data_IF_588986999197
#
_entry.id   IF_588986999197
#
_cell.length_a   1.000
_cell.length_b   1.000
_cell.length_c   1.000
_cell.angle_alpha   90.00
_cell.angle_beta   90.00
_cell.angle_gamma   90.00
#
_symmetry.space_group_name_H-M   'P 1'
#
loop_
_entity.id
_entity.type
_entity.pdbx_description
1 polymer ?
#
# COMPACT_ATOMS: atom_id res chain seq x y z
N UNK A 1 -0.07 9.82 11.38
CA UNK A 1 -0.80 9.95 13.06
C UNK A 1 -1.80 10.19 12.63
N UNK A 2 -2.79 9.54 13.51
CA UNK A 2 -4.02 10.11 13.77
C UNK A 2 -4.58 10.20 12.38
N UNK A 3 -4.89 9.79 11.31
CA UNK A 3 -5.27 9.90 10.01
C UNK A 3 -6.70 10.04 9.67
N UNK A 4 -7.08 10.36 9.51
CA UNK A 4 -8.34 10.30 8.89
C UNK A 4 -9.11 11.11 7.63
N UNK A 5 -9.40 10.48 6.50
CA UNK A 5 -9.78 10.72 5.58
C UNK A 5 -11.03 10.25 5.05
N UNK A 6 -12.02 10.90 5.09
CA UNK A 6 -13.58 10.98 4.79
C UNK A 6 -14.22 11.25 3.44
N UNK A 7 -14.83 10.73 2.59
CA UNK A 7 -15.80 11.21 1.63
C UNK A 7 -17.41 11.70 1.54
N UNK A 8 -17.20 12.77 1.56
CA UNK A 8 -18.58 13.67 1.92
C UNK A 8 -19.50 13.48 0.37
N UNK A 9 -20.66 12.54 0.26
CA UNK A 9 -21.50 12.31 -0.64
C UNK A 9 -22.59 12.48 -0.17
N UNK A 10 -23.52 12.42 -1.41
CA UNK A 10 -24.89 12.71 -1.41
C UNK A 10 -25.76 11.85 -0.34
N UNK A 11 -25.19 10.36 -0.95
CA UNK A 11 -25.76 9.45 0.25
C UNK A 11 -25.71 9.43 2.09
N UNK A 12 -24.35 10.57 2.36
CA UNK A 12 -23.61 10.43 3.58
C UNK A 12 -22.45 10.46 4.12
N UNK A 13 -21.86 10.63 4.70
CA UNK A 13 -20.09 10.57 5.74
C UNK A 13 -19.54 9.07 4.77
N UNK A 14 -18.70 8.92 4.50
CA UNK A 14 -17.75 7.73 3.80
C UNK A 14 -16.63 7.99 4.99
N UNK A 15 -16.42 7.26 6.63
CA UNK A 15 -14.71 7.37 6.61
C UNK A 15 -14.16 6.09 6.02
N UNK A 16 -13.01 6.78 4.84
CA UNK A 16 -12.23 5.96 4.73
C UNK A 16 -11.50 5.01 5.21
N UNK A 17 -10.73 6.45 5.75
CA UNK A 17 -9.30 6.16 6.97
C UNK A 17 -9.70 6.95 8.14
N UNK A 18 -10.21 6.18 9.30
CA UNK A 18 -10.38 6.33 10.59
C UNK A 18 -9.54 6.27 11.55
N UNK A 19 -8.59 7.43 11.92
CA UNK A 19 -7.80 7.32 12.95
C UNK A 19 -6.55 5.90 12.49
N UNK A 20 -5.85 6.15 11.89
CA UNK A 20 -4.63 5.14 11.41
C UNK A 20 -3.50 6.07 11.75
N UNK A 21 -2.63 5.31 12.00
CA UNK A 21 -1.22 5.48 12.94
C UNK A 21 -0.25 4.26 12.25
N UNK A 22 1.14 4.56 11.60
CA UNK A 22 2.13 4.09 11.47
C UNK A 22 3.17 4.37 10.63
N UNK A 23 4.25 4.12 11.07
CA UNK A 23 5.31 4.67 10.88
C UNK A 23 5.95 3.76 10.32
N UNK A 24 7.23 4.46 8.92
CA UNK A 24 7.53 3.29 7.79
C UNK A 24 9.07 3.05 8.30
N UNK A 25 9.56 2.73 8.54
CA UNK A 25 11.15 2.29 8.79
C UNK A 25 12.23 2.91 7.71
N UNK A 26 13.01 3.37 8.01
CA UNK A 26 14.05 3.71 6.67
C UNK A 26 14.80 2.12 6.64
N UNK A 27 14.20 1.91 4.77
CA UNK A 27 14.89 1.07 4.66
C UNK A 27 14.44 -0.42 4.70
N UNK A 28 13.25 -0.28 5.18
CA UNK A 28 12.08 -1.38 5.30
C UNK A 28 10.89 -1.14 4.72
N UNK A 29 10.10 -2.60 4.69
CA UNK A 29 9.45 -2.81 3.94
C UNK A 29 7.82 -3.13 5.28
N UNK A 30 6.74 -2.47 4.92
CA UNK A 30 5.83 -2.80 5.83
C UNK A 30 4.72 -2.72 4.96
N UNK A 31 3.95 -3.71 4.63
CA UNK A 31 2.74 -4.25 4.31
C UNK A 31 1.58 -4.03 4.73
N UNK A 32 0.62 -3.60 3.77
CA UNK A 32 -0.39 -3.05 4.65
C UNK A 32 -1.90 -4.01 4.37
N UNK A 33 -2.13 -4.47 4.80
CA UNK A 33 -3.31 -5.81 4.52
C UNK A 33 -4.74 -5.46 4.77
N UNK A 34 -5.19 -6.34 4.32
CA UNK A 34 -6.89 -6.42 4.64
C UNK A 34 -7.70 -6.56 3.69
N UNK A 35 -8.82 -6.98 4.08
CA UNK A 35 -10.36 -6.91 2.89
C UNK A 35 -10.28 -5.93 1.92
N UNK A 36 -10.94 -5.91 0.51
CA UNK A 36 -11.57 -5.15 -0.35
C UNK A 36 -12.03 -4.01 0.30
N UNK A 37 -11.58 -2.94 0.01
CA UNK A 37 -12.35 -1.61 0.93
C UNK A 37 -12.01 -1.14 2.23
N UNK A 38 -11.14 -1.14 2.72
CA UNK A 38 -10.59 -1.56 4.08
C UNK A 38 -10.12 -0.03 4.67
N UNK A 39 -9.53 0.52 3.33
CA UNK A 39 -9.33 1.94 2.85
C UNK A 39 -7.15 2.26 2.73
N UNK A 40 -7.08 0.93 2.64
CA UNK A 40 -5.50 0.98 2.25
C UNK A 40 -5.05 1.25 1.50
N UNK A 41 -5.80 1.23 0.01
CA UNK A 41 -5.15 2.38 -1.18
C UNK A 41 -6.17 3.82 -1.05
N UNK A 42 -6.79 3.92 -0.19
CA UNK A 42 -7.13 5.58 0.38
C UNK A 42 -6.21 6.18 1.34
N UNK A 43 -5.39 5.17 1.74
CA UNK A 43 -4.08 5.53 2.37
C UNK A 43 -3.55 6.37 2.26
N UNK A 44 -2.84 5.34 0.68
CA UNK A 44 -1.46 5.64 0.02
C UNK A 44 -2.08 6.60 -0.63
N UNK A 45 -3.27 7.22 -1.44
CA UNK A 45 -3.72 8.52 -2.13
C UNK A 45 -3.65 9.62 -1.01
N UNK A 46 -4.26 9.19 0.39
CA UNK A 46 -4.02 10.49 1.31
C UNK A 46 -2.55 10.68 1.17
N UNK A 47 -1.73 9.98 1.58
CA UNK A 47 -0.05 10.31 1.51
C UNK A 47 -0.14 11.24 0.32
N UNK A 48 -0.19 10.35 -0.87
CA UNK A 48 0.24 11.20 -1.96
C UNK A 48 -0.60 12.91 -2.49
N UNK A 49 -1.37 13.02 -1.69
CA UNK A 49 -2.66 13.78 -1.88
C UNK A 49 -3.18 13.88 -2.82
N UNK A 50 -3.65 12.75 -3.60
CA UNK A 50 -4.32 12.60 -4.68
C UNK A 50 -5.82 12.07 -4.63
N UNK A 51 -6.42 12.25 -3.19
CA UNK A 51 -7.63 12.18 -3.38
C UNK A 51 -8.35 13.38 -3.77
N UNK A 52 -9.46 13.04 -4.65
CA UNK A 52 -10.06 14.44 -5.31
C UNK A 52 -10.49 15.01 -4.21
N UNK A 53 -10.68 16.19 -3.92
CA UNK A 53 -11.20 17.20 -3.14
C UNK A 53 -12.12 18.63 -3.56
N UNK A 54 -13.69 18.26 -3.57
CA UNK A 54 -14.32 17.50 -3.23
C UNK A 54 -14.62 15.98 -4.20
N UNK A 55 -15.20 14.98 -3.36
CA UNK A 55 -15.79 14.75 -2.21
C UNK A 55 -14.83 14.21 -1.09
N UNK A 56 -13.72 13.89 -1.51
CA UNK A 56 -12.71 13.56 -0.45
C UNK A 56 -12.36 14.84 0.57
N UNK A 57 -11.57 14.69 1.97
CA UNK A 57 -11.27 15.69 2.62
C UNK A 57 -10.22 14.50 4.26
N UNK A 58 -9.16 15.18 3.76
CA UNK A 58 -8.73 14.98 5.47
C UNK A 58 -9.15 15.80 6.33
N UNK A 59 -9.62 14.97 6.95
CA UNK A 59 -10.63 15.59 8.65
C UNK A 59 -9.26 16.07 9.35
N UNK A 60 -8.76 14.72 9.82
CA UNK A 60 -7.36 14.86 11.41
C UNK A 60 -6.31 14.25 10.80
N UNK A 61 -5.29 14.78 11.23
CA UNK A 61 -4.32 13.65 11.56
C UNK A 61 -3.11 14.46 10.47
N UNK A 62 -2.30 13.79 10.72
CA UNK A 62 -0.64 14.15 9.97
C UNK A 62 0.06 13.09 9.42
N UNK A 63 0.89 13.46 8.05
CA UNK A 63 1.78 12.82 7.38
C UNK A 63 3.32 13.34 7.57
N UNK A 64 3.75 12.66 8.24
CA UNK A 64 5.03 13.02 8.78
C UNK A 64 5.82 12.59 7.58
N UNK A 65 6.98 13.65 7.04
CA UNK A 65 7.64 13.27 6.03
C UNK A 65 9.21 13.80 6.01
N UNK A 66 10.40 13.72 6.31
CA UNK A 66 11.70 14.10 6.76
C UNK A 66 11.24 15.51 7.83
N UNK A 67 10.29 15.45 8.92
CA UNK A 67 9.76 16.64 9.87
C UNK A 67 8.66 17.59 9.18
N UNK A 68 8.14 17.50 7.65
CA UNK A 68 7.59 17.74 7.23
C UNK A 68 6.21 17.75 7.15
N UNK A 69 5.07 18.03 7.53
CA UNK A 69 3.61 17.79 7.81
C UNK A 69 3.04 18.11 6.35
N UNK A 70 2.95 16.42 5.26
CA UNK A 70 2.40 16.48 3.76
C UNK A 70 1.06 17.02 3.79
N UNK A 71 0.13 17.04 4.76
CA UNK A 71 -1.54 17.69 4.71
C UNK A 71 -0.99 19.13 4.50
N UNK A 72 -0.18 20.13 5.14
CA UNK A 72 -0.24 21.56 5.46
C UNK A 72 0.60 21.86 4.13
N UNK A 73 1.41 21.26 3.23
CA UNK A 73 2.00 22.15 2.55
C UNK A 73 1.34 22.37 1.02
N UNK A 74 1.59 23.45 0.33
CA UNK A 74 1.35 24.28 -0.65
C UNK A 74 1.42 22.72 -1.73
N UNK A 75 0.58 22.95 -3.13
CA UNK A 75 0.65 22.06 -4.22
C UNK A 75 2.08 22.07 -4.78
N UNK A 76 3.15 23.21 -4.73
CA UNK A 76 4.25 23.33 -5.67
C UNK A 76 5.14 22.23 -4.74
N UNK A 77 4.99 22.42 -3.43
CA UNK A 77 5.88 21.47 -2.46
C UNK A 77 5.77 20.06 -2.42
N UNK A 78 4.49 19.88 -2.71
CA UNK A 78 4.28 18.30 -2.93
C UNK A 78 4.73 17.67 -4.25
N UNK A 79 4.27 18.76 -5.35
CA UNK A 79 4.69 18.41 -6.63
C UNK A 79 6.45 17.96 -6.19
N UNK A 80 7.15 19.01 -5.80
CA UNK A 80 8.86 18.97 -5.53
C UNK A 80 8.86 17.20 -4.92
N UNK A 81 8.17 16.94 -4.25
CA UNK A 81 7.99 15.66 -3.27
C UNK A 81 7.27 14.09 -4.29
N UNK A 82 6.24 13.99 -4.89
CA UNK A 82 5.99 13.59 -5.86
C UNK A 82 6.49 13.27 -6.72
N UNK A 83 6.62 11.78 -7.08
CA UNK A 83 7.95 11.22 -8.05
C UNK A 83 8.96 11.49 -8.04
N UNK A 84 9.51 12.20 -6.95
CA UNK A 84 10.56 12.32 -6.62
C UNK A 84 11.82 11.82 -5.04
N UNK A 85 11.06 12.16 -4.28
CA UNK A 85 11.19 11.88 -3.13
C UNK A 85 10.09 10.54 -2.55
N UNK A 86 9.23 10.90 -2.82
CA UNK A 86 7.95 9.60 -2.73
C UNK A 86 7.28 9.10 -4.12
N UNK A 87 7.64 8.48 -4.17
CA UNK A 87 7.05 7.69 -5.73
C UNK A 87 5.51 6.79 -5.72
N UNK A 88 5.11 6.36 -6.39
CA UNK A 88 3.95 5.64 -6.46
C UNK A 88 3.57 4.56 -7.62
N UNK A 89 3.28 3.01 -6.93
CA UNK A 89 3.27 2.47 -8.35
C UNK A 89 1.82 2.22 -8.20
N UNK A 90 0.62 2.43 -8.99
CA UNK A 90 -0.73 2.19 -8.93
C UNK A 90 -0.96 0.99 -9.11
N UNK A 91 -2.58 0.42 -8.79
CA UNK A 91 -3.24 -0.97 -8.78
C UNK A 91 -3.17 -1.58 -10.05
N UNK A 92 -3.24 -0.63 -11.28
CA UNK A 92 -3.47 -0.46 -12.75
C UNK A 92 -2.73 -0.72 -13.57
N UNK A 93 -1.73 -1.09 -14.20
CA UNK A 93 -0.85 -0.94 -14.96
C UNK A 93 -1.64 -0.46 -16.07
N UNK A 94 -2.44 -0.91 -17.29
CA UNK A 94 -2.68 -0.45 -17.93
C UNK A 94 -3.71 1.01 -18.03
N UNK A 95 -4.07 1.26 -17.15
CA UNK A 95 -4.71 3.30 -17.04
C UNK A 95 -3.03 3.78 -16.36
N UNK A 96 -2.36 3.80 -16.21
CA UNK A 96 -1.22 4.38 -15.43
C UNK A 96 -0.58 4.39 -16.97
N UNK A 97 -0.40 3.91 -17.59
CA UNK A 97 0.79 4.53 -19.09
C UNK A 97 -0.16 5.27 -19.84
N UNK A 98 0.12 6.22 -20.03
CA UNK A 98 -0.74 6.81 -21.37
C UNK A 98 -0.50 6.17 -22.79
N UNK A 99 -1.24 6.06 -23.48
CA UNK A 99 -1.19 4.90 -24.54
C UNK A 99 -0.81 5.85 -25.88
N UNK A 100 -0.89 7.39 -25.69
CA UNK A 100 -0.30 8.06 -26.92
C UNK A 100 0.94 8.66 -26.96
N UNK A 101 1.40 8.65 -25.62
CA UNK A 101 2.90 8.72 -25.33
C UNK A 101 4.09 7.43 -26.00
N UNK A 102 5.20 7.42 -26.26
CA UNK A 102 6.27 6.43 -25.98
C UNK A 102 6.68 6.13 -24.67
N UNK A 103 6.92 5.11 -24.33
CA UNK A 103 7.59 5.02 -22.82
C UNK A 103 9.03 5.78 -22.47
N UNK A 104 9.65 5.79 -23.36
CA UNK A 104 10.92 7.10 -23.07
C UNK A 104 10.24 8.50 -22.36
N UNK A 105 8.98 8.91 -23.51
CA UNK A 105 8.91 10.24 -23.12
C UNK A 105 8.38 10.42 -22.05
N UNK A 106 7.58 9.36 -21.42
CA UNK A 106 6.91 9.14 -20.22
C UNK A 106 8.10 9.35 -19.01
N UNK A 107 8.57 8.64 -18.69
CA UNK A 107 9.98 8.41 -18.11
C UNK A 107 10.70 9.54 -18.32
N UNK A 108 11.65 10.19 -19.65
CA UNK A 108 12.02 11.34 -19.44
C UNK A 108 11.59 12.50 -18.81
N UNK A 109 10.48 12.82 -19.08
CA UNK A 109 9.32 13.80 -18.71
C UNK A 109 10.00 13.87 -17.21
N UNK A 110 9.37 12.86 -16.52
CA UNK A 110 9.71 12.84 -14.91
C UNK A 110 10.73 13.37 -14.51
N UNK A 111 12.43 12.26 -15.03
CA UNK A 111 13.51 12.96 -14.65
C UNK A 111 13.66 14.34 -15.00
N UNK A 112 13.76 14.93 -16.49
CA UNK A 112 14.01 16.37 -16.78
C UNK A 112 13.28 17.12 -15.82
N UNK A 113 12.25 16.94 -15.23
CA UNK A 113 10.91 17.82 -14.75
C UNK A 113 11.89 18.02 -13.20
N UNK A 114 12.27 16.63 -12.49
CA UNK A 114 12.89 16.64 -11.24
C UNK A 114 14.39 17.01 -10.86
N UNK A 115 14.75 16.40 -11.50
CA UNK A 115 16.54 16.37 -11.57
C UNK A 115 17.20 17.30 -12.47
N UNK A 116 16.63 18.19 -13.35
CA UNK A 116 16.74 19.43 -13.79
C UNK A 116 17.82 18.79 -14.63
N UNK A 117 18.10 17.88 -15.33
CA UNK A 117 18.82 17.76 -16.50
C UNK A 117 18.49 17.76 -18.14
N UNK A 118 19.13 17.81 -19.04
CA UNK A 118 19.13 17.89 -20.81
C UNK A 118 18.06 16.65 -20.67
N UNK A 119 17.58 17.32 -22.00
CA UNK A 119 16.59 15.58 -22.48
C UNK A 119 17.33 14.69 -23.03
N UNK A 120 19.10 14.41 -23.98
CA UNK A 120 19.30 13.89 -24.39
C UNK A 120 20.11 12.67 -22.81
N UNK A 121 20.47 13.45 -21.44
CA UNK A 121 20.70 12.57 -20.50
C UNK A 121 19.88 11.80 -19.79
N UNK A 122 18.60 12.36 -19.56
CA UNK A 122 17.33 11.85 -19.36
C UNK A 122 17.31 11.06 -19.97
N UNK A 123 17.10 11.01 -21.15
CA UNK A 123 17.29 9.61 -22.18
C UNK A 123 18.04 8.57 -22.01
N UNK A 124 19.09 8.78 -21.55
CA UNK A 124 20.41 7.98 -20.94
C UNK A 124 19.99 7.36 -19.88
N UNK A 125 19.44 8.20 -18.91
CA UNK A 125 19.15 7.55 -17.89
C UNK A 125 17.45 6.58 -17.47
N UNK A 126 16.75 7.24 -18.83
CA UNK A 126 15.56 6.53 -18.79
C UNK A 126 16.09 4.74 -19.46
N UNK A 127 17.04 4.97 -20.31
CA UNK A 127 17.70 3.55 -20.75
C UNK A 127 18.07 2.54 -19.75
N UNK A 128 19.08 3.06 -18.90
CA UNK A 128 19.37 2.63 -18.18
C UNK A 128 18.29 1.98 -16.97
N UNK A 129 17.53 2.83 -16.52
CA UNK A 129 16.08 2.43 -16.27
C UNK A 129 15.72 1.02 -16.29
N UNK A 130 15.49 1.36 -17.75
CA UNK A 130 14.75 0.14 -18.12
C UNK A 130 15.72 -0.79 -18.68
N UNK A 131 16.71 -1.07 -18.38
CA UNK A 131 17.74 -2.25 -18.61
C UNK A 131 17.75 -3.12 -17.11
N UNK A 132 17.82 -1.96 -16.39
CA UNK A 132 17.52 -2.15 -14.81
C UNK A 132 16.49 -3.05 -14.50
N UNK A 133 15.43 -2.85 -14.74
CA UNK A 133 13.71 -3.33 -14.15
C UNK A 133 13.51 -4.68 -15.45
N UNK A 134 14.83 -4.83 -16.30
CA UNK A 134 14.76 -6.23 -17.38
C UNK A 134 13.86 -5.87 -18.36
N UNK A 135 13.75 -5.05 -18.64
CA UNK A 135 13.48 -4.72 -20.35
C UNK A 135 14.51 -5.00 -21.36
N UNK A 136 14.11 -6.16 -22.20
CA UNK A 136 15.65 -6.60 -23.00
C UNK A 136 15.30 -5.31 -24.38
N UNK A 137 16.77 -4.86 -24.96
CA UNK A 137 16.46 -4.11 -25.87
C UNK A 137 16.14 -2.76 -25.63
N UNK A 138 16.56 -2.32 -24.22
CA UNK A 138 15.93 -0.95 -23.51
C UNK A 138 16.18 0.21 -24.69
N UNK A 139 17.04 0.33 -25.21
CA UNK A 139 17.51 1.13 -26.65
C UNK A 139 16.65 1.47 -27.67
N UNK A 140 16.26 -0.14 -27.62
CA UNK A 140 15.12 0.33 -28.91
C UNK A 140 13.53 0.31 -28.79
N UNK A 141 13.53 -0.42 -26.96
CA UNK A 141 12.02 -0.37 -26.70
C UNK A 141 11.69 1.19 -26.38
N UNK A 142 12.23 1.82 -25.74
CA UNK A 142 12.04 2.97 -25.40
C UNK A 142 11.44 3.92 -26.21
N UNK A 143 11.53 3.47 -27.71
CA UNK A 143 10.50 4.47 -28.59
C UNK A 143 9.09 3.73 -28.70
N UNK A 144 9.45 2.53 -28.14
CA UNK A 144 7.80 1.96 -28.26
C UNK A 144 6.81 2.37 -27.83
N UNK A 145 5.33 2.17 -27.77
CA UNK A 145 3.76 2.55 -27.27
C UNK A 145 3.45 1.46 -26.30
N UNK A 146 2.83 1.96 -25.22
CA UNK A 146 2.43 1.01 -24.16
C UNK A 146 1.87 -0.16 -24.89
N UNK A 147 0.82 -0.23 -26.02
CA UNK A 147 0.38 -1.16 -26.58
C UNK A 147 1.40 -2.61 -27.32
N UNK A 148 2.41 -1.92 -27.61
CA UNK A 148 3.16 -2.76 -27.95
C UNK A 148 3.92 -3.61 -26.98
N UNK A 149 3.60 -3.43 -26.07
CA UNK A 149 4.51 -4.52 -24.52
C UNK A 149 3.21 -5.41 -24.23
N UNK A 150 4.09 -6.47 -23.54
CA UNK A 150 3.14 -7.28 -22.72
C UNK A 150 3.07 -6.80 -21.47
N UNK A 151 1.43 -7.09 -20.98
CA UNK A 151 1.21 -7.16 -19.03
C UNK A 151 2.80 -6.31 -18.31
N UNK A 152 3.24 -8.12 -18.10
CA UNK A 152 4.54 -7.79 -17.29
C UNK A 152 5.43 -7.13 -17.71
N UNK A 153 5.80 -6.23 -19.13
CA UNK A 153 6.48 -5.20 -19.55
C UNK A 153 6.28 -3.89 -19.42
N UNK A 154 4.87 -3.72 -19.42
CA UNK A 154 4.29 -2.30 -19.06
C UNK A 154 4.28 -2.49 -17.35
N UNK A 155 4.04 -3.20 -16.10
CA UNK A 155 4.73 -3.33 -15.23
C UNK A 155 5.94 -3.05 -14.84
N UNK A 156 6.94 -3.52 -15.67
CA UNK A 156 8.08 -3.24 -15.55
C UNK A 156 8.51 -1.86 -15.97
N UNK A 157 8.04 -1.19 -17.11
CA UNK A 157 7.98 0.16 -17.42
C UNK A 157 7.50 1.18 -15.97
N UNK A 158 6.40 0.66 -16.02
CA UNK A 158 5.79 1.91 -14.58
C UNK A 158 6.58 1.88 -13.26
N UNK A 159 7.63 0.31 -13.40
CA UNK A 159 8.43 0.13 -11.93
C UNK A 159 9.63 1.24 -12.55
N UNK A 160 9.73 1.40 -13.45
CA UNK A 160 11.16 2.15 -14.35
C UNK A 160 10.47 3.71 -14.25
N UNK A 161 9.50 4.11 -14.16
CA UNK A 161 8.80 5.28 -14.23
C UNK A 161 8.79 5.62 -12.53
N UNK A 162 8.43 5.30 -12.06
CA UNK A 162 8.44 5.29 -10.52
C UNK A 162 9.60 5.50 -9.89
N UNK A 163 10.98 4.76 -10.22
CA UNK A 163 11.98 4.64 -10.08
C UNK A 163 13.08 5.65 -10.65
N UNK A 164 12.64 5.98 -11.68
CA UNK A 164 13.33 6.71 -12.32
C UNK A 164 14.35 8.59 -11.67
N UNK A 165 13.42 8.70 -10.47
CA UNK A 165 14.08 9.48 -9.53
C UNK A 165 14.95 9.52 -8.67
N UNK A 166 14.86 8.00 -8.42
CA UNK A 166 15.60 7.31 -7.43
C UNK A 166 14.67 7.55 -5.91
N UNK A 167 13.43 7.61 -5.54
CA UNK A 167 13.42 8.21 -4.30
C UNK A 167 13.46 7.06 -3.05
N UNK A 168 12.94 7.74 -1.87
CA UNK A 168 13.38 6.91 -0.89
C UNK A 168 12.49 6.16 -0.46
N UNK A 169 11.51 6.91 -0.96
CA UNK A 169 9.73 6.21 -0.49
C UNK A 169 9.86 5.58 -1.65
N UNK A 170 8.80 4.13 -1.96
CA UNK A 170 7.92 3.74 -2.90
C UNK A 170 6.96 3.34 -1.84
N UNK A 171 5.33 3.81 -2.79
CA UNK A 171 4.45 3.14 -2.12
C UNK A 171 3.90 2.50 -3.70
N UNK A 172 4.04 1.48 -3.10
CA UNK A 172 3.00 0.36 -4.32
C UNK A 172 1.72 -0.55 -3.72
N UNK A 173 0.83 0.37 -4.76
CA UNK A 173 -0.57 -0.16 -4.37
C UNK A 173 -0.98 -1.38 -5.42
N UNK A 174 -1.18 -2.89 -4.98
CA UNK A 174 -1.46 -3.98 -5.21
C UNK A 174 -0.40 -4.18 -6.80
N UNK A 175 0.87 -3.95 -6.17
CA UNK A 175 1.63 -3.78 -8.25
C UNK A 175 1.88 -5.24 -8.79
N UNK A 176 1.09 -6.28 -8.38
CA UNK A 176 1.18 -7.40 -8.74
C UNK A 176 -0.42 -8.00 -9.04
N UNK A 177 -1.14 -7.79 -8.79
CA UNK A 177 -2.25 -7.33 -9.24
C UNK A 177 -2.56 -8.04 -10.84
N UNK A 178 -3.21 -9.17 -11.35
CA UNK A 178 -3.63 -9.41 -12.45
C UNK A 178 -2.58 -9.82 -13.72
N UNK A 179 -0.79 -10.13 -12.80
CA UNK A 179 -0.16 -10.82 -13.55
C UNK A 179 -0.11 -12.40 -13.20
N UNK A 180 0.66 -13.45 -13.61
CA UNK A 180 1.11 -14.54 -13.39
C UNK A 180 1.78 -14.98 -12.34
N UNK A 181 1.94 -16.02 -11.68
CA UNK A 181 2.63 -16.00 -10.47
C UNK A 181 3.90 -16.29 -10.78
N UNK A 182 4.22 -16.40 -11.89
CA UNK A 182 6.07 -16.09 -12.48
C UNK A 182 6.81 -14.91 -12.53
N UNK A 183 5.39 -13.92 -13.29
CA UNK A 183 5.86 -12.40 -13.29
C UNK A 183 6.08 -11.69 -12.12
N UNK A 184 4.69 -12.16 -10.97
CA UNK A 184 4.65 -11.42 -9.89
C UNK A 184 6.03 -12.03 -9.26
N UNK A 185 7.07 -12.89 -8.63
CA UNK A 185 7.90 -13.17 -7.98
C UNK A 185 8.99 -12.77 -8.39
N UNK A 186 8.87 -12.36 -9.85
CA UNK A 186 10.09 -11.55 -10.77
C UNK A 186 10.19 -9.95 -10.20
N UNK A 187 8.58 -9.84 -10.60
CA UNK A 187 8.60 -8.09 -9.42
C UNK A 187 8.97 -7.93 -7.93
N UNK A 188 8.09 -8.66 -7.55
CA UNK A 188 8.60 -8.54 -5.80
C UNK A 188 10.38 -8.92 -5.47
N UNK A 189 10.95 -9.87 -6.52
CA UNK A 189 12.28 -10.03 -6.38
C UNK A 189 13.36 -8.59 -6.96
N UNK A 190 12.61 -7.83 -8.00
CA UNK A 190 13.38 -6.66 -8.69
C UNK A 190 13.00 -5.73 -7.38
N UNK A 191 11.63 -5.45 -6.75
CA UNK A 191 11.54 -4.67 -5.96
C UNK A 191 12.35 -4.48 -4.66
N UNK A 192 12.47 -5.98 -3.90
CA UNK A 192 13.86 -6.19 -3.00
C UNK A 192 14.96 -6.02 -3.38
N UNK A 193 15.70 -6.51 -4.74
CA UNK A 193 16.96 -5.80 -5.10
C UNK A 193 17.12 -4.37 -4.93
N UNK A 194 15.92 -3.63 -5.66
CA UNK A 194 16.13 -2.27 -5.57
C UNK A 194 15.98 -1.51 -4.49
N UNK A 195 15.43 -2.04 -3.58
CA UNK A 195 15.15 -1.59 -1.96
C UNK A 195 16.68 -1.94 -1.34
N UNK A 196 17.09 -3.16 -1.57
CA UNK A 196 18.44 -3.02 -0.73
C UNK A 196 20.06 -2.75 -1.47
N UNK A 197 19.94 -2.33 -2.71
CA UNK A 197 20.48 -1.66 -3.43
C UNK A 197 20.55 -0.43 -3.41
N UNK A 198 19.13 0.13 -3.18
CA UNK A 198 19.09 2.24 -3.40
C UNK A 198 18.54 2.54 -2.05
N UNK A 199 18.91 1.56 -0.71
CA UNK A 199 18.27 2.13 0.51
C UNK A 199 17.03 2.51 0.90
N UNK A 200 16.00 2.28 -0.34
CA UNK A 200 14.75 2.50 -0.42
C UNK A 200 13.78 2.22 0.22
N UNK A 201 12.63 2.44 1.07
CA UNK A 201 11.63 2.38 1.69
C UNK A 201 10.71 1.65 1.19
N UNK A 202 9.73 0.71 1.74
CA UNK A 202 8.60 0.35 0.79
C UNK A 202 7.00 0.02 1.92
N UNK A 203 6.39 0.62 1.28
CA UNK A 203 4.94 0.95 1.19
C UNK A 203 4.06 -0.13 0.59
N UNK A 204 3.81 -1.48 0.90
CA UNK A 204 3.25 -2.29 0.14
C UNK A 204 2.03 -2.57 0.30
N UNK A 205 1.17 -2.60 -0.62
CA UNK A 205 -0.38 -2.87 -0.21
C UNK A 205 -0.77 -3.85 -1.40
N UNK A 206 -0.67 -4.67 -0.19
CA UNK A 206 -1.48 -6.12 -0.66
C UNK A 206 -2.63 -6.96 -0.22
N UNK A 207 -3.30 -7.94 -1.04
CA UNK A 207 -4.59 -8.87 -0.19
C UNK A 207 -3.65 -10.15 -0.42
N UNK A 208 -2.10 -10.46 -0.60
CA UNK A 208 -1.48 -11.68 -0.91
C UNK A 208 -0.55 -11.63 0.34
N UNK A 209 -1.35 -12.41 1.23
CA UNK A 209 -0.50 -13.03 2.49
C UNK A 209 0.76 -13.64 2.26
N UNK A 210 0.88 -14.48 1.40
CA UNK A 210 2.30 -14.90 0.72
C UNK A 210 2.88 -14.22 0.41
N UNK A 211 2.62 -13.00 -0.55
CA UNK A 211 3.41 -11.98 -0.49
C UNK A 211 4.05 -11.88 0.43
N UNK A 212 2.84 -11.05 1.40
CA UNK A 212 3.54 -10.41 3.25
C UNK A 212 4.74 -11.10 3.72
N UNK A 213 4.67 -12.66 3.92
CA UNK A 213 5.61 -13.41 4.44
C UNK A 213 6.57 -13.20 3.65
N UNK A 214 6.83 -13.38 2.57
CA UNK A 214 7.93 -12.80 1.54
C UNK A 214 8.66 -11.96 1.75
N UNK A 215 8.24 -10.77 1.14
CA UNK A 215 8.67 -9.45 1.68
C UNK A 215 8.40 -8.77 2.71
N UNK A 216 7.37 -9.03 3.89
CA UNK A 216 7.40 -7.84 4.94
C UNK A 216 8.77 -8.19 6.01
N UNK A 217 8.77 -6.37 6.39
CA UNK A 217 10.04 -6.58 8.13
C UNK A 217 8.17 -6.55 8.76
N UNK A 218 7.38 -5.66 8.59
CA UNK A 218 6.35 -5.30 9.72
C UNK A 218 4.72 -5.71 9.04
N UNK A 219 3.95 -5.60 9.27
CA UNK A 219 2.47 -6.04 8.64
C UNK A 219 1.57 -4.96 9.55
N UNK A 220 0.81 -3.89 8.80
CA UNK A 220 -0.15 -3.39 9.85
C UNK A 220 -1.48 -4.40 8.73
N UNK A 221 -2.47 -4.49 9.57
CA UNK A 221 -3.50 -5.34 9.37
C UNK A 221 -5.08 -3.85 9.59
N UNK A 222 -5.20 -4.00 8.31
CA UNK A 222 -6.52 -3.12 8.24
C UNK A 222 -7.56 -4.04 8.15
N UNK A 223 -8.78 -3.15 8.88
CA UNK A 223 -10.05 -3.92 8.93
C UNK A 223 -11.03 -2.81 8.73
N UNK A 224 -11.99 -2.65 7.90
CA UNK A 224 -13.10 -1.35 8.09
C UNK A 224 -12.88 -0.07 8.32
N UNK A 225 -11.86 0.65 7.56
CA UNK A 225 -11.78 2.27 7.69
C UNK A 225 -10.37 1.54 9.17
N UNK A 226 -10.21 1.12 9.93
CA UNK A 226 -8.91 0.72 11.28
C UNK A 226 -7.85 0.36 10.83
N UNK A 227 -6.90 0.47 11.86
CA UNK A 227 -5.93 -0.36 12.01
C UNK A 227 -6.31 -1.01 13.25
N UNK A 228 -6.18 -3.28 12.80
CA UNK A 228 -7.02 -3.99 14.47
C UNK A 228 -5.83 -4.51 14.68
N UNK A 229 -4.30 -4.51 13.87
CA UNK A 229 -2.93 -5.11 14.08
C UNK A 229 -2.02 -4.57 13.63
N UNK A 230 -0.79 -4.85 14.70
CA UNK A 230 0.62 -3.86 13.46
C UNK A 230 1.67 -4.88 14.62
N UNK A 231 2.47 -5.78 14.04
CA UNK A 231 3.93 -6.18 13.97
C UNK A 231 4.71 -6.62 13.33
N UNK A 232 5.94 -6.88 13.51
CA UNK A 232 6.52 -7.78 13.09
C UNK A 232 6.22 -9.22 12.20
N UNK A 233 6.18 -9.12 11.17
CA UNK A 233 6.06 -10.18 10.39
C UNK A 233 5.88 -11.62 10.63
N UNK A 234 7.00 -11.62 11.20
CA UNK A 234 7.10 -13.08 12.68
C UNK A 234 5.87 -13.09 13.42
N UNK A 235 5.64 -12.14 14.38
CA UNK A 235 4.29 -12.31 14.89
C UNK A 235 3.35 -11.96 14.24
N UNK A 236 2.86 -11.59 13.51
CA UNK A 236 1.57 -11.74 12.86
C UNK A 236 1.05 -12.84 12.26
N UNK A 237 1.84 -13.67 11.89
CA UNK A 237 1.88 -15.13 11.52
C UNK A 237 1.77 -15.96 12.24
N UNK A 238 3.12 -15.96 13.25
CA UNK A 238 3.30 -17.16 14.34
C UNK A 238 1.89 -16.66 15.79
N UNK A 239 1.81 -15.76 15.86
CA UNK A 239 1.21 -15.42 17.13
C UNK A 239 0.41 -13.89 16.74
N UNK A 240 -0.82 -14.13 15.58
CA UNK A 240 -1.65 -13.32 15.77
C UNK A 240 -2.92 -13.06 17.03
N UNK A 241 -3.04 -11.31 16.95
CA UNK A 241 -4.05 -11.70 18.70
C UNK A 241 -5.04 -10.63 17.90
N UNK A 242 -5.45 -10.18 17.05
CA UNK A 242 -6.62 -9.52 16.65
C UNK A 242 -7.45 -10.97 16.16
N UNK A 243 -8.53 -10.94 16.27
CA UNK A 243 -9.76 -12.04 15.72
C UNK A 243 -9.91 -12.33 14.04
N UNK A 244 -10.16 -11.03 13.74
CA UNK A 244 -9.72 -10.78 12.12
C UNK A 244 -8.34 -11.31 11.75
N UNK A 245 -7.36 -10.90 12.09
CA UNK A 245 -6.17 -11.69 11.73
C UNK A 245 -5.74 -12.81 11.83
N UNK A 246 -6.31 -13.37 12.56
CA UNK A 246 -6.68 -14.81 12.87
C UNK A 246 -7.24 -15.63 11.80
N UNK A 247 -8.53 -14.97 11.57
CA UNK A 247 -9.14 -15.05 10.80
C UNK A 247 -8.39 -15.11 9.07
N UNK A 248 -7.81 -14.14 9.27
CA UNK A 248 -6.92 -14.39 7.76
C UNK A 248 -6.04 -15.09 7.61
N UNK A 249 -5.16 -15.68 8.91
CA UNK A 249 -3.94 -16.48 8.58
C UNK A 249 -4.79 -17.78 8.38
N UNK A 250 -5.78 -18.15 9.13
CA UNK A 250 -6.27 -19.53 8.75
C UNK A 250 -7.05 -19.69 7.25
N UNK A 251 -7.43 -18.39 6.85
CA UNK A 251 -7.93 -18.82 5.72
C UNK A 251 -6.74 -19.39 4.25
N UNK A 252 -5.43 -18.54 4.35
CA UNK A 252 -4.14 -19.71 4.12
C UNK A 252 -4.51 -21.03 3.51
N UNK A 253 -4.19 -21.49 2.08
CA UNK A 253 -4.17 -22.48 1.74
C UNK A 253 -2.72 -23.35 2.57
N UNK A 254 -2.71 -24.53 3.22
CA UNK A 254 -1.27 -25.11 3.86
C UNK A 254 -1.21 -25.84 2.72
N UNK A 255 -0.11 -26.16 2.43
CA UNK A 255 0.23 -27.27 1.23
C UNK A 255 0.74 -28.40 2.27
N UNK A 256 -0.04 -29.63 1.23
CA UNK A 256 0.14 -31.09 1.99
C UNK A 256 -1.38 -31.65 2.58
N UNK A 257 -2.32 -30.33 3.33
CA UNK A 257 -3.48 -30.75 3.78
C UNK A 257 -4.18 -30.12 2.81
N UNK A 258 -5.09 -31.72 2.12
CA UNK A 258 -6.12 -31.63 1.35
C UNK A 258 -7.36 -31.68 2.77
N UNK A 259 -7.79 -29.78 2.29
CA UNK A 259 -9.15 -29.20 3.15
C UNK A 259 -10.73 -29.33 2.49
N UNK A 260 -11.27 -29.70 2.08
CA UNK A 260 -12.78 -29.68 1.74
C UNK A 260 -12.77 -28.24 1.09
N UNK A 261 -13.09 -28.06 2.37
CA UNK A 261 -13.03 -26.34 2.08
C UNK A 261 -11.72 -25.30 3.44
N UNK A 262 -11.97 -24.46 2.25
CA UNK A 262 -10.88 -23.25 3.06
C UNK A 262 -11.48 -22.46 4.36
N UNK A 263 -11.25 -22.30 5.27
CA UNK A 263 -11.83 -21.90 6.40
C UNK A 263 -11.84 -20.00 6.11
N UNK A 264 -13.05 -19.73 5.87
CA UNK A 264 -13.57 -18.42 5.32
C UNK A 264 -13.83 -17.51 6.92
N UNK A 265 -13.53 -16.31 7.18
CA UNK A 265 -14.30 -15.40 8.06
C UNK A 265 -15.43 -15.10 7.47
N UNK A 266 -16.67 -15.69 8.51
CA UNK A 266 -17.89 -15.40 8.60
C UNK A 266 -18.82 -14.18 7.99
N UNK A 267 -19.58 -14.12 6.98
CA UNK A 267 -20.24 -12.62 7.53
C UNK A 267 -19.60 -11.83 5.89
N UNK A 268 -20.25 -10.22 5.90
CA UNK A 268 -19.52 -9.51 5.24
C UNK A 268 -19.05 -7.90 5.76
N UNK A 269 -18.12 -8.06 5.06
CA UNK A 269 -17.66 -6.24 5.57
C UNK A 269 -18.64 -5.34 5.38
N UNK A 270 -19.06 -4.78 6.74
CA UNK A 270 -20.23 -3.81 6.79
C UNK A 270 -19.79 -2.94 6.16
N UNK A 271 -20.82 -1.78 5.38
CA UNK A 271 -20.82 -0.59 4.23
C UNK A 271 -20.27 0.73 5.32
N UNK A 272 -19.79 1.50 4.82
CA UNK A 272 -19.02 2.54 5.70
C UNK A 272 -19.96 3.13 6.31
N UNK A 273 -21.15 3.63 6.06
CA UNK A 273 -22.64 4.00 6.55
C UNK A 273 -22.78 3.41 7.37
N UNK A 274 -22.76 1.84 7.76
CA UNK A 274 -23.38 0.92 8.87
C UNK A 274 -22.37 0.37 9.50
N UNK A 275 -20.90 1.69 9.71
CA UNK A 275 -19.44 0.61 10.55
C UNK A 275 -20.89 0.96 12.21
N UNK A 276 -20.56 -0.23 13.01
CA UNK A 276 -20.92 -0.24 14.06
C UNK A 276 -20.10 0.94 15.44
N UNK A 277 -20.36 1.22 15.94
CA UNK A 277 -20.20 2.83 16.71
C UNK A 277 -18.38 2.12 18.10
N UNK A 278 -18.27 0.76 18.01
CA UNK A 278 -17.36 0.01 18.69
C UNK A 278 -16.44 -0.43 17.88
N UNK A 279 -16.03 -1.65 18.11
CA UNK A 279 -15.44 -2.58 17.26
C UNK A 279 -16.04 -2.75 16.09
N UNK A 280 -15.26 -2.41 14.70
CA UNK A 280 -15.63 -2.32 14.01
C UNK A 280 -15.82 -4.21 13.05
N UNK A 281 -15.41 -4.64 13.64
CA UNK A 281 -15.40 -6.56 13.36
C UNK A 281 -16.31 -7.00 14.45
N UNK A 282 -16.91 -6.39 15.24
CA UNK A 282 -17.77 -7.05 16.00
C UNK A 282 -19.04 -7.80 15.36
N UNK A 283 -19.65 -7.82 14.82
CA UNK A 283 -20.39 -8.44 13.97
C UNK A 283 -20.22 -10.12 13.53
N UNK A 284 -18.74 -9.78 13.50
CA UNK A 284 -18.12 -11.23 12.31
C UNK A 284 -17.18 -11.83 13.53
N UNK A 285 -17.11 -11.20 14.98
CA UNK A 285 -15.80 -11.43 15.91
C UNK A 285 -16.51 -12.88 16.39
N UNK A 286 -15.85 -13.99 16.50
CA UNK A 286 -16.13 -15.05 17.37
C UNK A 286 -15.94 -14.71 19.07
N UNK A 287 -15.60 -14.14 19.52
CA UNK A 287 -15.23 -12.99 20.90
C UNK A 287 -15.98 -12.17 21.60
N UNK A 288 -17.04 -12.11 20.71
CA UNK A 288 -17.77 -10.51 20.79
C UNK A 288 -17.87 -10.28 22.10
N UNK A 289 -17.92 -9.17 22.85
CA UNK A 289 -18.23 -8.96 24.06
C UNK A 289 -19.25 -7.72 23.76
N UNK A 290 -20.31 -7.46 24.65
CA UNK A 290 -20.97 -6.01 25.09
C UNK A 290 -20.42 -5.18 24.61
N UNK A 291 -19.05 -4.81 25.47
CA UNK A 291 -18.04 -3.74 24.86
C UNK A 291 -17.87 -3.26 23.91
N UNK A 292 -17.69 -4.40 23.22
CA UNK A 292 -16.93 -4.25 21.46
C UNK A 292 -17.94 -3.68 20.26
N UNK A 293 -19.50 -3.57 20.84
CA UNK A 293 -20.68 -3.07 20.51
C UNK A 293 -20.83 -1.12 20.61
N UNK A 294 -20.23 -1.58 22.01
CA UNK A 294 -20.55 0.46 22.58
C UNK A 294 -19.62 1.31 22.41
N UNK A 295 -18.33 0.99 22.43
CA UNK A 295 -16.61 1.78 22.89
C UNK A 295 -15.98 0.90 21.38
N UNK A 296 -15.16 1.91 20.99
CA UNK A 296 -14.04 1.58 20.09
C UNK A 296 -12.76 1.00 21.32
N UNK A 297 -12.29 0.07 20.67
CA UNK A 297 -11.33 -0.39 21.71
C UNK A 297 -9.79 0.30 21.36
N UNK A 298 -9.56 1.36 20.88
CA UNK A 298 -8.24 1.45 20.29
C UNK A 298 -7.01 0.86 20.23
N UNK A 299 -6.14 1.25 19.91
CA UNK A 299 -4.64 0.55 19.79
C UNK A 299 -4.18 0.48 20.96
N UNK A 300 -3.74 -0.77 21.79
CA UNK A 300 -2.74 -0.70 22.65
C UNK A 300 -1.23 -1.88 22.23
N UNK A 301 -0.19 -1.51 22.91
CA UNK A 301 0.91 -2.31 22.29
C UNK A 301 0.53 -3.52 23.71
N UNK A 302 0.53 -4.88 23.12
CA UNK A 302 0.31 -5.70 24.44
C UNK A 302 1.57 -6.82 24.25
N UNK A 303 2.39 -6.75 23.04
CA UNK A 303 4.16 -6.89 23.63
C UNK A 303 5.60 -6.22 22.88
N UNK A 304 6.85 -5.83 22.82
CA UNK A 304 7.15 -5.21 22.42
C UNK A 304 7.15 -5.31 20.77
N UNK A 305 6.70 -3.95 20.20
CA UNK A 305 6.22 -3.40 18.68
C UNK A 305 4.95 -4.51 18.38
N UNK A 306 4.19 -5.03 19.38
CA UNK A 306 3.24 -5.87 18.79
C UNK A 306 1.74 -4.93 19.56
N UNK A 307 1.08 -4.07 18.32
CA UNK A 307 -0.19 -3.20 19.11
C UNK A 307 -1.61 -4.08 18.27
N UNK A 308 -2.59 -4.08 19.09
CA UNK A 308 -4.02 -4.86 18.58
C UNK A 308 -4.78 -3.96 19.14
N UNK A 309 -5.78 -4.02 18.34
CA UNK A 309 -7.29 -2.88 18.58
C UNK A 309 -8.22 -4.23 18.91
N UNK A 310 -8.12 -4.47 20.28
CA UNK A 310 -9.12 -5.32 20.95
C UNK A 310 -9.14 -5.69 22.26
N UNK A 311 -10.33 -5.36 22.48
CA UNK A 311 -10.76 -5.30 24.02
C UNK A 311 -10.41 -6.91 24.89
N UNK A 312 -9.56 -8.59 24.33
CA UNK A 312 -9.18 -9.23 24.93
C UNK A 312 -8.09 -9.23 25.19
N UNK A 313 -7.35 -7.96 24.91
CA UNK A 313 -5.68 -8.21 25.55
C UNK A 313 -5.48 -6.26 26.02
N UNK A 314 -6.68 -5.85 26.44
CA UNK A 314 -6.76 -4.77 27.47
C UNK A 314 -6.79 -4.84 28.65
N UNK A 315 -5.76 -4.58 29.49
CA UNK A 315 -5.83 -4.84 31.13
C UNK A 315 -6.79 -3.80 31.44
N UNK A 316 -7.89 -4.48 32.44
CA UNK A 316 -9.00 -3.88 32.95
C UNK A 316 -10.58 -4.15 32.50
N UNK A 317 -10.66 -4.92 33.03
CA UNK A 317 -12.12 -5.65 33.15
C UNK A 317 -12.16 -4.92 34.34
#
# INVERSE_FOLDING_TARGET
RNLKTHFHTDEGVVPAVDGVDFALKKGKTLCVVGESGCGKSVTAYTIMRLIPMPPGKVESGEILYKGKNLVKLTENEMRDIRGNEIAMIFQEPMTSLNPVYTIGNQIVEAIVLHQKVKPKEARQRAIKMLTKVGIPDAEMRIDEYPHQMSGGMKQRVMIAMALSCNPEVLIADEPTTALDVTIQAQILDLLQQLQSTEGMSILLITHDLAVVAEVADEVLVMYASKVVEKAGVIEVFQNPKHPYTQGLIKAIPQLGNRVDRLNEIPGQVPKPQNYPKGCHFADRCPHVMDVCRQKDPGIAEVSTDHYVSCFLYKEGK
#
